data_IF_816412089890
#
_entry.id   IF_816412089890
#
_cell.length_a   1.000
_cell.length_b   1.000
_cell.length_c   1.000
_cell.angle_alpha   90.00
_cell.angle_beta   90.00
_cell.angle_gamma   90.00
#
_symmetry.space_group_name_H-M   'P 1'
#
loop_
_entity.id
_entity.type
_entity.pdbx_description
1 polymer ?
#
# COMPACT_ATOMS: atom_id res chain seq x y z
N UNK A 1 5.24 -6.37 1.17
CA UNK A 1 4.07 -5.31 0.63
C UNK A 1 4.46 -5.53 -0.47
N UNK A 2 5.46 -4.00 -1.01
CA UNK A 2 5.43 -3.77 -2.71
C UNK A 2 5.46 -5.18 -3.50
N UNK A 3 6.70 -5.61 -3.28
CA UNK A 3 7.22 -6.97 -4.53
C UNK A 3 6.10 -7.59 -4.18
N UNK A 4 5.49 -8.00 -3.16
CA UNK A 4 3.99 -8.83 -3.42
C UNK A 4 3.23 -8.40 -4.37
N UNK A 5 2.98 -7.06 -3.66
CA UNK A 5 1.87 -6.60 -4.95
C UNK A 5 2.53 -6.44 -6.80
N UNK A 6 3.70 -5.60 -6.57
CA UNK A 6 4.16 -5.36 -7.83
C UNK A 6 3.93 -7.21 -8.62
N UNK A 7 4.84 -8.32 -8.11
CA UNK A 7 4.32 -9.27 -8.73
C UNK A 7 2.56 -9.69 -9.33
N UNK A 8 1.91 -9.45 -8.37
CA UNK A 8 0.33 -9.95 -8.76
C UNK A 8 0.10 -8.91 -9.99
N UNK A 9 0.44 -7.68 -10.00
CA UNK A 9 0.00 -6.58 -10.89
C UNK A 9 0.68 -7.10 -12.26
N UNK A 10 1.89 -7.40 -12.15
CA UNK A 10 2.82 -8.15 -13.40
C UNK A 10 2.35 -9.00 -13.74
N UNK A 11 1.59 -10.15 -13.13
CA UNK A 11 0.79 -11.53 -13.42
C UNK A 11 0.06 -10.89 -14.02
N UNK A 12 -0.73 -10.04 -13.89
CA UNK A 12 -2.25 -8.76 -14.35
C UNK A 12 -2.10 -8.56 -15.83
N UNK A 13 -0.85 -8.30 -16.42
CA UNK A 13 -0.41 -7.25 -17.18
C UNK A 13 -0.08 -6.21 -16.86
N UNK A 14 0.01 -5.18 -15.95
CA UNK A 14 0.05 -4.09 -15.54
C UNK A 14 1.74 -3.73 -15.45
N UNK A 15 2.36 -2.53 -16.35
CA UNK A 15 3.29 -2.30 -16.28
C UNK A 15 3.73 -1.54 -15.08
N UNK A 16 4.75 -2.50 -14.76
CA UNK A 16 5.09 -2.07 -13.04
C UNK A 16 6.79 -1.35 -13.08
N UNK A 17 6.77 -0.52 -12.02
CA UNK A 17 8.28 0.13 -12.20
C UNK A 17 8.52 -0.09 -10.44
N UNK A 18 10.11 -0.44 -10.44
CA UNK A 18 10.46 -0.49 -9.10
C UNK A 18 10.92 0.56 -8.48
N UNK A 19 10.24 1.90 -7.76
CA UNK A 19 11.07 2.91 -7.36
C UNK A 19 11.87 2.11 -5.74
N UNK A 20 13.44 2.56 -5.69
CA UNK A 20 13.70 2.58 -4.83
C UNK A 20 14.76 3.67 -4.02
N UNK A 21 14.95 4.15 -3.07
CA UNK A 21 16.47 5.10 -2.69
C UNK A 21 17.56 4.38 -3.64
N UNK A 22 18.09 3.35 -3.35
CA UNK A 22 19.03 2.57 -4.24
C UNK A 22 18.46 2.07 -5.14
N UNK A 23 19.50 2.82 -6.54
CA UNK A 23 19.31 2.07 -7.73
C UNK A 23 19.66 0.74 -8.27
N UNK A 24 20.79 -0.03 -7.84
CA UNK A 24 21.12 -1.05 -7.59
C UNK A 24 20.21 -2.11 -7.57
N UNK A 25 19.27 -1.48 -5.99
CA UNK A 25 18.37 -2.94 -5.46
C UNK A 25 17.00 -2.57 -5.78
N UNK A 26 16.86 -1.56 -6.68
CA UNK A 26 15.54 -1.20 -7.64
C UNK A 26 15.68 -2.50 -8.73
N UNK A 27 16.85 -1.74 -9.29
CA UNK A 27 17.15 -2.81 -10.39
C UNK A 27 17.11 -4.26 -10.30
N UNK A 28 17.78 -5.06 -9.17
CA UNK A 28 17.84 -6.11 -8.40
C UNK A 28 16.28 -6.69 -8.36
N UNK A 29 15.74 -5.84 -8.03
CA UNK A 29 13.83 -6.45 -7.69
C UNK A 29 13.34 -6.26 -8.21
N UNK A 30 13.55 -5.79 -10.02
CA UNK A 30 12.93 -5.66 -11.37
C UNK A 30 13.16 -7.13 -11.90
N UNK A 31 14.48 -7.57 -12.01
CA UNK A 31 15.14 -8.49 -12.44
C UNK A 31 15.00 -9.22 -11.74
N UNK A 32 14.38 -9.71 -10.88
CA UNK A 32 13.38 -10.49 -9.53
C UNK A 32 12.33 -10.74 -10.00
N UNK A 33 11.87 -9.69 -10.30
CA UNK A 33 10.52 -9.77 -10.92
C UNK A 33 9.87 -10.29 -12.12
N UNK A 34 10.89 -10.35 -13.06
CA UNK A 34 11.04 -11.04 -14.52
C UNK A 34 10.80 -9.78 -14.92
N UNK A 35 10.93 -8.85 -14.93
CA UNK A 35 11.04 -6.98 -15.39
C UNK A 35 12.60 -6.82 -16.15
N UNK A 36 12.59 -6.01 -17.23
CA UNK A 36 14.05 -5.57 -17.36
C UNK A 36 14.17 -4.48 -16.25
N UNK A 37 15.73 -4.81 -16.10
CA UNK A 37 16.57 -3.88 -14.98
C UNK A 37 15.92 -2.07 -15.29
N UNK A 38 16.05 -1.81 -16.66
CA UNK A 38 15.11 0.02 -16.64
C UNK A 38 13.97 -0.21 -16.07
N UNK A 39 13.10 -1.16 -15.38
CA UNK A 39 12.00 -0.75 -14.67
C UNK A 39 12.07 -0.67 -13.53
N UNK A 40 13.56 -0.87 -12.93
CA UNK A 40 14.16 -0.85 -11.50
C UNK A 40 14.77 1.17 -11.63
N UNK A 41 13.92 1.86 -10.95
CA UNK A 41 14.72 3.37 -10.93
C UNK A 41 14.58 3.77 -9.45
N UNK A 42 15.31 5.23 -9.43
CA UNK A 42 14.71 5.54 -7.89
C UNK A 42 13.72 6.30 -7.83
N UNK A 43 13.48 6.73 -6.44
CA UNK A 43 11.93 6.60 -6.38
C UNK A 43 11.36 7.73 -6.92
N UNK A 44 11.88 9.11 -7.61
CA UNK A 44 11.44 10.21 -7.84
C UNK A 44 11.44 10.26 -9.30
N UNK A 45 12.26 9.18 -9.90
CA UNK A 45 12.01 9.25 -11.48
C UNK A 45 11.26 8.05 -11.82
N UNK A 46 10.53 6.91 -10.56
CA UNK A 46 9.75 6.38 -10.86
C UNK A 46 7.95 6.88 -10.64
N UNK A 47 8.29 7.90 -9.37
CA UNK A 47 7.38 8.55 -9.55
C UNK A 47 6.84 9.87 -10.78
N UNK A 48 7.93 10.55 -11.02
CA UNK A 48 7.77 11.11 -12.43
C UNK A 48 6.55 9.98 -13.69
N UNK A 49 7.35 8.64 -13.75
CA UNK A 49 7.12 7.85 -14.90
C UNK A 49 5.96 7.05 -14.60
N UNK A 50 5.45 7.18 -13.64
CA UNK A 50 4.25 6.43 -13.63
C UNK A 50 3.13 7.00 -13.74
N UNK A 51 1.73 6.57 -13.56
CA UNK A 51 0.56 6.93 -13.71
C UNK A 51 -0.05 6.99 -12.39
N UNK A 52 0.25 5.89 -11.89
CA UNK A 52 -0.24 5.50 -10.08
C UNK A 52 1.20 5.31 -9.38
N UNK A 53 1.34 5.80 -8.18
CA UNK A 53 1.86 5.06 -7.32
C UNK A 53 1.16 4.70 -6.37
N UNK A 54 2.19 3.32 -5.47
CA UNK A 54 1.61 2.56 -4.49
C UNK A 54 2.83 2.76 -3.45
N UNK A 55 2.48 3.77 -1.90
CA UNK A 55 3.92 3.07 -1.39
C UNK A 55 3.61 2.60 -0.45
N UNK A 56 4.43 1.62 -0.13
CA UNK A 56 4.51 0.48 0.70
C UNK A 56 6.04 0.32 1.59
N UNK A 57 6.45 1.86 1.80
CA UNK A 57 7.63 1.96 3.12
C UNK A 57 7.28 1.30 4.11
N UNK A 58 8.15 1.55 5.49
CA UNK A 58 7.78 0.99 6.73
C UNK A 58 7.33 2.79 6.68
N UNK A 59 6.47 2.93 8.18
CA UNK A 59 5.85 4.05 8.50
C UNK A 59 7.03 5.32 8.81
N UNK A 60 8.14 4.70 9.56
CA UNK A 60 9.34 5.38 10.10
C UNK A 60 9.68 6.55 8.60
N UNK A 61 9.30 5.56 7.80
CA UNK A 61 9.76 6.46 6.18
C UNK A 61 9.28 7.33 5.03
N UNK A 62 7.70 7.06 5.68
CA UNK A 62 6.88 8.00 4.79
C UNK A 62 7.10 8.96 4.64
N UNK A 63 7.12 9.76 5.81
CA UNK A 63 7.27 11.81 5.35
C UNK A 63 8.45 11.64 4.54
N UNK A 64 9.81 11.22 4.75
CA UNK A 64 10.96 11.34 4.15
C UNK A 64 10.84 10.96 2.65
N UNK A 65 9.96 9.73 2.10
CA UNK A 65 10.00 9.29 1.27
C UNK A 65 8.75 10.12 0.47
N UNK A 66 7.77 10.74 0.61
CA UNK A 66 7.00 11.66 0.43
C UNK A 66 7.54 12.53 -0.17
N UNK A 67 8.07 13.66 1.21
CA UNK A 67 8.94 14.41 0.15
C UNK A 67 9.64 14.66 -0.53
N UNK A 68 10.74 13.36 -0.84
CA UNK A 68 11.72 12.98 -2.00
C UNK A 68 10.72 13.08 -3.46
N UNK A 69 9.56 12.32 -3.23
CA UNK A 69 9.15 12.17 -4.48
C UNK A 69 7.23 12.95 -4.85
N UNK A 70 7.30 13.93 -4.40
CA UNK A 70 5.99 15.15 -4.29
C UNK A 70 6.07 15.49 -5.79
N UNK A 71 7.25 16.04 -5.87
CA UNK A 71 7.58 17.16 -7.73
C UNK A 71 6.75 15.50 -8.73
N UNK A 72 7.15 14.28 -8.72
CA UNK A 72 6.72 13.19 -9.67
C UNK A 72 4.85 12.91 -9.52
N UNK A 73 4.47 13.02 -8.11
CA UNK A 73 3.32 12.61 -7.92
C UNK A 73 1.98 13.51 -8.50
N UNK A 74 2.14 14.81 -8.60
CA UNK A 74 1.63 15.88 -9.36
C UNK A 74 0.49 15.33 -10.00
N UNK A 75 -1.20 15.59 -9.72
CA UNK A 75 -2.30 15.37 -10.54
C UNK A 75 -2.53 13.73 -10.53
N UNK A 76 -2.06 12.93 -9.86
CA UNK A 76 -1.67 11.44 -10.04
C UNK A 76 -2.52 10.86 -8.86
N UNK A 77 -2.77 9.57 -8.79
CA UNK A 77 -3.33 8.39 -7.37
C UNK A 77 -1.98 8.24 -6.32
N UNK A 78 -2.29 8.05 -5.68
CA UNK A 78 -1.16 7.95 -4.86
C UNK A 78 -1.99 6.60 -3.56
N UNK A 79 -1.59 5.90 -4.07
CA UNK A 79 -1.82 4.35 -3.09
C UNK A 79 -0.85 4.70 -1.87
N UNK A 80 -1.70 4.48 -0.43
CA UNK A 80 -0.66 4.47 0.68
C UNK A 80 -1.48 2.87 1.70
N UNK A 81 -0.32 2.27 1.52
CA UNK A 81 -0.52 1.20 2.25
C UNK A 81 0.61 1.34 3.29
N UNK A 82 0.86 2.08 4.15
CA UNK A 82 1.54 2.49 5.22
C UNK A 82 0.79 1.89 6.13
N UNK A 83 1.26 1.50 7.71
CA UNK A 83 0.81 1.45 8.71
C UNK A 83 1.39 1.79 9.81
N UNK A 84 0.91 2.64 10.91
CA UNK A 84 1.92 3.16 11.40
C UNK A 84 2.21 2.32 12.55
N UNK A 85 3.12 1.38 12.86
CA UNK A 85 3.82 0.36 13.19
C UNK A 85 4.85 0.78 13.86
N UNK A 86 4.82 0.88 15.62
CA UNK A 86 6.08 1.66 16.00
C UNK A 86 6.53 0.52 17.01
N UNK A 87 7.91 0.03 16.46
CA UNK A 87 8.42 -1.53 17.08
C UNK A 87 8.73 -0.79 18.67
N UNK A 88 9.02 -1.22 19.86
CA UNK A 88 8.82 -2.72 19.96
C UNK A 88 8.07 -3.33 19.96
N UNK A 89 6.50 -2.15 20.37
CA UNK A 89 5.08 -2.47 20.58
C UNK A 89 4.13 -2.73 19.36
N UNK A 90 4.31 -3.38 18.03
CA UNK A 90 3.22 -3.74 17.04
C UNK A 90 2.23 -4.26 17.44
N UNK A 91 1.97 -4.42 18.73
CA UNK A 91 0.65 -5.09 18.45
C UNK A 91 -0.20 -4.09 19.42
N UNK A 92 0.27 -3.16 19.77
CA UNK A 92 -0.83 -1.92 20.13
C UNK A 92 -1.19 -0.93 19.48
N UNK A 93 -2.51 -0.17 18.67
CA UNK A 93 -2.65 0.39 18.11
C UNK A 93 -2.13 1.96 18.50
N UNK A 94 -1.11 2.59 17.27
CA UNK A 94 -0.79 3.64 17.77
C UNK A 94 -1.05 4.74 16.80
N UNK A 95 -1.66 5.25 16.94
CA UNK A 95 -1.59 6.29 15.46
C UNK A 95 -1.16 7.67 15.93
N UNK A 96 -1.11 8.37 14.86
CA UNK A 96 -0.31 9.47 14.47
C UNK A 96 -1.25 10.46 15.17
N UNK A 97 -0.62 12.35 15.57
CA UNK A 97 -1.90 12.76 15.65
C UNK A 97 -3.00 13.40 15.15
N UNK A 98 -2.35 13.32 13.53
CA UNK A 98 -3.62 13.63 12.57
C UNK A 98 -4.78 12.44 12.12
N UNK A 99 -4.26 11.18 12.99
CA UNK A 99 -5.50 10.14 12.96
C UNK A 99 -4.91 9.10 12.17
N UNK A 100 -4.66 9.29 11.22
CA UNK A 100 -3.56 8.09 10.26
C UNK A 100 -2.81 8.54 9.41
N UNK A 101 -1.99 7.22 8.82
CA UNK A 101 -0.81 7.31 8.25
C UNK A 101 -1.25 7.61 6.68
N UNK A 102 -2.14 7.67 6.28
CA UNK A 102 -2.90 8.10 4.89
C UNK A 102 -3.22 9.88 5.12
N UNK A 103 -3.76 10.34 6.00
CA UNK A 103 -4.19 11.46 6.57
C UNK A 103 -2.87 12.30 6.77
N UNK A 104 -1.68 11.68 7.17
CA UNK A 104 -0.76 12.49 7.32
C UNK A 104 0.22 12.65 5.92
N UNK A 105 -0.07 11.50 5.15
CA UNK A 105 0.67 10.96 3.24
C UNK A 105 -0.28 12.27 2.63
N UNK A 106 -1.65 12.42 2.77
CA UNK A 106 -2.36 13.65 2.16
C UNK A 106 -1.98 15.21 2.63
N UNK A 107 -1.59 15.36 3.75
CA UNK A 107 -1.35 16.77 4.58
C UNK A 107 0.65 17.13 3.83
N UNK A 108 0.90 16.06 3.54
CA UNK A 108 2.84 16.22 3.11
C UNK A 108 2.09 16.41 1.41
N UNK A 109 1.24 15.86 0.76
CA UNK A 109 1.53 15.84 -0.84
C UNK A 109 0.50 16.97 -1.28
N UNK A 110 -0.38 17.72 -0.47
CA UNK A 110 -1.27 18.66 -0.37
C UNK A 110 -2.22 18.20 -1.07
N UNK A 111 -2.66 19.13 -2.10
CA UNK A 111 -4.24 18.86 -2.86
C UNK A 111 -4.23 18.30 -4.09
N UNK A 112 -2.84 18.41 -4.50
CA UNK A 112 -2.41 18.05 -5.97
C UNK A 112 -2.23 16.69 -6.35
N UNK A 113 -1.84 15.98 -5.06
CA UNK A 113 -1.92 14.29 -5.41
C UNK A 113 -3.02 13.89 -4.71
N UNK A 114 -3.88 12.94 -5.36
CA UNK A 114 -5.00 12.39 -4.76
C UNK A 114 -4.81 10.89 -4.04
N UNK A 115 -4.58 10.65 -2.89
CA UNK A 115 -4.07 10.02 -1.53
C UNK A 115 -5.21 8.91 -1.89
N UNK A 116 -5.12 7.72 -1.57
CA UNK A 116 -5.66 6.51 -1.33
C UNK A 116 -5.76 5.36 -0.28
N UNK A 117 -6.24 5.12 0.58
CA UNK A 117 -5.69 4.28 2.01
C UNK A 117 -6.16 2.51 1.23
N UNK A 118 -5.45 1.48 0.89
CA UNK A 118 -5.69 0.24 0.58
C UNK A 118 -4.42 -0.73 1.17
N UNK A 119 -4.67 -2.04 0.89
CA UNK A 119 -3.81 -3.07 1.37
C UNK A 119 -3.46 -3.40 3.20
N UNK A 120 -3.88 -2.45 4.21
CA UNK A 120 -2.99 -2.10 5.56
C UNK A 120 -3.26 -3.85 5.96
N UNK A 121 -4.67 -4.87 5.62
CA UNK A 121 -4.41 -5.76 6.17
C UNK A 121 -4.23 -6.98 5.49
N UNK A 122 -3.85 -6.98 4.29
CA UNK A 122 -3.62 -7.99 3.57
C UNK A 122 -1.71 -8.69 3.95
N UNK A 123 -2.11 -9.58 4.21
CA UNK A 123 -0.39 -10.21 4.48
C UNK A 123 0.43 -10.23 3.27
N UNK A 124 1.48 -9.74 3.48
CA UNK A 124 2.70 -9.11 2.65
C UNK A 124 3.65 -10.78 2.00
N UNK A 125 3.85 -11.61 2.88
CA UNK A 125 3.74 -13.23 2.74
C UNK A 125 2.94 -13.63 1.31
N UNK A 126 1.55 -13.46 2.03
CA UNK A 126 0.94 -14.15 1.03
C UNK A 126 0.80 -13.62 -0.24
N UNK A 127 0.91 -12.33 -0.48
CA UNK A 127 0.99 -11.82 -1.66
C UNK A 127 2.20 -12.13 -2.58
N UNK A 128 2.96 -12.51 -2.08
CA UNK A 128 4.54 -12.97 -3.19
C UNK A 128 4.43 -14.66 -3.64
N UNK A 129 3.15 -15.00 -3.21
CA UNK A 129 2.79 -16.67 -3.31
C UNK A 129 1.55 -16.72 -4.40
N UNK A 130 1.53 -17.87 -5.04
CA UNK A 130 0.36 -18.20 -6.27
C UNK A 130 -1.32 -18.46 -5.27
N UNK A 131 -0.89 -18.46 -3.95
CA UNK A 131 -1.96 -18.76 -3.06
C UNK A 131 -3.39 -17.80 -3.32
N UNK A 132 -4.76 -18.11 -2.97
CA UNK A 132 -5.82 -17.69 -3.26
C UNK A 132 -5.82 -16.87 -1.84
N UNK A 133 -5.77 -15.63 -1.99
CA UNK A 133 -5.90 -14.82 -0.57
C UNK A 133 -7.37 -14.21 -0.33
N UNK A 134 -7.79 -15.23 0.86
CA UNK A 134 -9.39 -14.96 1.39
C UNK A 134 -9.37 -13.60 2.11
N UNK A 135 -9.22 -12.54 2.18
CA UNK A 135 -9.34 -11.28 3.12
C UNK A 135 -9.71 -10.33 1.55
N UNK A 136 -9.95 -9.36 2.51
CA UNK A 136 -10.80 -8.75 1.73
C UNK A 136 -10.09 -6.83 1.85
N UNK A 137 -10.05 -5.87 1.27
CA UNK A 137 -9.13 -4.40 0.96
C UNK A 137 -10.49 -3.41 1.17
N UNK A 138 -9.69 -2.87 2.22
CA UNK A 138 -10.44 -1.75 2.93
C UNK A 138 -10.04 -0.41 1.77
N UNK A 139 -10.83 0.24 1.26
CA UNK A 139 -10.51 1.19 0.27
C UNK A 139 -11.24 2.78 0.84
N UNK A 140 -10.04 3.69 1.40
CA UNK A 140 -10.75 4.75 1.68
C UNK A 140 -9.95 5.75 0.82
N UNK A 141 -10.71 6.93 0.66
CA UNK A 141 -9.94 8.10 -0.37
C UNK A 141 -11.19 9.25 0.13
N UNK A 142 -10.83 10.45 -0.81
CA UNK A 142 -12.04 11.51 -1.06
C UNK A 142 -12.64 11.56 -2.35
N UNK A 143 -11.82 10.53 -3.36
CA UNK A 143 -12.50 10.62 -4.65
C UNK A 143 -13.56 9.23 -5.44
N UNK A 144 -14.23 9.50 -5.33
CA UNK A 144 -14.94 8.26 -5.69
C UNK A 144 -14.21 7.24 -7.01
N UNK A 145 -13.84 7.88 -7.74
CA UNK A 145 -13.19 7.50 -9.25
C UNK A 145 -11.56 6.99 -9.05
N UNK A 146 -11.10 7.54 -8.27
CA UNK A 146 -9.30 7.14 -7.38
C UNK A 146 -10.53 5.96 -6.74
N UNK A 147 -10.40 5.72 -6.10
CA UNK A 147 -11.42 4.35 -5.09
C UNK A 147 -11.48 3.52 -5.63
N UNK A 148 -12.40 3.85 -7.03
CA UNK A 148 -12.92 2.87 -8.35
C UNK A 148 -11.39 2.21 -8.69
N UNK A 149 -10.73 2.96 -9.21
CA UNK A 149 -9.33 2.69 -9.81
C UNK A 149 -8.45 1.91 -8.84
N UNK A 150 -8.52 1.93 -7.64
CA UNK A 150 -7.86 1.13 -6.44
C UNK A 150 -8.67 0.17 -6.24
N UNK A 151 -9.64 -0.32 -6.03
CA UNK A 151 -10.39 -1.32 -5.92
C UNK A 151 -10.78 -2.17 -7.71
N UNK A 152 -10.16 -1.54 -8.77
CA UNK A 152 -9.73 -2.66 -9.81
C UNK A 152 -8.36 -3.08 -9.43
N UNK A 153 -7.64 -2.40 -9.49
CA UNK A 153 -5.99 -2.87 -8.71
C UNK A 153 -6.19 -4.21 -7.80
N UNK A 154 -6.91 -4.00 -6.96
CA UNK A 154 -7.11 -4.83 -5.89
C UNK A 154 -7.49 -6.13 -6.25
N UNK A 155 -8.98 -6.34 -7.08
CA UNK A 155 -9.31 -7.39 -8.08
C UNK A 155 -7.86 -7.93 -8.47
N UNK A 156 -7.30 -7.14 -9.57
CA UNK A 156 -6.07 -7.58 -10.54
C UNK A 156 -5.42 -8.22 -9.44
N UNK A 157 -4.94 -8.28 -8.65
CA UNK A 157 -4.71 -8.64 -7.51
C UNK A 157 -4.66 -10.00 -6.49
N UNK A 158 -5.86 -10.06 -6.96
CA UNK A 158 -6.85 -11.42 -6.68
C UNK A 158 -7.69 -11.04 -4.97
N UNK A 159 -7.88 -10.16 -5.30
CA UNK A 159 -8.47 -9.77 -3.94
C UNK A 159 -9.62 -8.76 -4.20
N UNK A 160 -11.10 -9.15 -3.27
CA UNK A 160 -12.03 -8.19 -2.71
C UNK A 160 -11.47 -6.74 -2.49
N UNK A 161 -11.77 -5.67 -3.33
CA UNK A 161 -12.02 -4.20 -2.76
C UNK A 161 -13.23 -3.65 -2.47
N UNK A 162 -13.38 -3.34 -1.18
CA UNK A 162 -14.43 -2.95 -0.66
C UNK A 162 -14.18 -1.23 -0.38
N UNK A 163 -15.34 -0.09 -1.19
CA UNK A 163 -15.39 1.35 -0.62
C UNK A 163 -15.34 1.22 1.00
N UNK A 164 -14.48 1.80 1.70
CA UNK A 164 -15.06 2.17 3.10
C UNK A 164 -14.90 3.57 3.01
N UNK A 165 -15.24 4.58 2.07
CA UNK A 165 -15.78 5.87 2.42
C UNK A 165 -14.37 6.90 2.41
N UNK A 166 -14.56 7.89 2.46
CA UNK A 166 -13.28 8.78 2.69
C UNK A 166 -12.31 8.56 3.31
N UNK A 167 -11.48 9.68 3.18
CA UNK A 167 -9.93 9.42 3.64
C UNK A 167 -9.62 8.80 5.36
N UNK A 168 -10.30 9.78 5.82
CA UNK A 168 -10.47 9.95 7.35
C UNK A 168 -10.68 8.38 7.80
N UNK A 169 -11.68 7.45 6.92
CA UNK A 169 -12.03 6.27 7.03
C UNK A 169 -10.67 5.27 7.54
N UNK A 170 -9.15 5.55 6.54
CA UNK A 170 -8.43 4.58 6.54
C UNK A 170 -8.06 4.21 8.39
N UNK A 171 -7.80 5.67 9.16
CA UNK A 171 -7.84 4.92 10.25
C UNK A 171 -8.25 3.56 10.96
N UNK A 172 -9.00 3.17 10.75
CA UNK A 172 -10.22 1.67 11.00
C UNK A 172 -9.18 0.68 10.52
N UNK A 173 -8.66 0.77 9.23
CA UNK A 173 -7.81 -0.26 8.65
C UNK A 173 -6.52 -0.13 9.06
N UNK A 174 -5.85 0.57 9.33
CA UNK A 174 -4.81 0.88 9.68
C UNK A 174 -4.75 0.81 11.21
N UNK A 175 -5.55 0.64 12.25
CA UNK A 175 -5.38 0.28 13.43
C UNK A 175 -5.64 -0.96 13.63
N UNK A 176 -6.44 -1.41 13.30
CA UNK A 176 -7.03 -3.08 12.52
C UNK A 176 -5.56 -4.13 12.10
N UNK A 177 -4.70 -3.35 11.75
CA UNK A 177 -3.27 -4.56 11.51
C UNK A 177 -2.83 -4.48 13.02
N UNK A 178 -1.93 -3.47 13.62
CA UNK A 178 -2.09 -4.06 15.45
C UNK A 178 -2.67 -5.20 15.83
N UNK A 179 -3.95 -5.21 15.69
CA UNK A 179 -5.00 -6.16 16.47
C UNK A 179 -4.68 -7.43 15.46
N UNK A 180 -4.82 -7.72 14.10
CA UNK A 180 -4.27 -8.57 13.73
C UNK A 180 -3.21 -9.01 13.69
N UNK A 181 -2.25 -8.28 13.99
CA UNK A 181 -0.77 -9.25 14.51
C UNK A 181 -0.78 -9.42 15.83
N UNK A 182 -1.77 -9.30 16.74
CA UNK A 182 -1.95 -9.23 18.45
C UNK A 182 -2.75 -11.23 17.88
N UNK A 183 -3.62 -11.34 17.30
CA UNK A 183 -4.57 -12.24 17.19
C UNK A 183 -3.66 -13.48 16.36
N UNK A 184 -2.32 -13.25 15.41
CA UNK A 184 -2.22 -14.08 14.59
C UNK A 184 -0.98 -14.73 15.85
N UNK A 185 -0.08 -14.22 16.70
CA UNK A 185 0.70 -14.23 18.11
C UNK A 185 -0.21 -14.86 18.90
N UNK A 186 -1.20 -14.51 19.34
CA UNK A 186 -2.20 -15.14 20.76
C UNK A 186 -2.34 -16.38 20.01
N UNK A 187 -3.09 -16.52 18.96
CA UNK A 187 -3.64 -18.04 18.41
C UNK A 187 -2.80 -18.66 17.79
N UNK A 188 -1.50 -18.58 17.48
CA UNK A 188 -0.44 -19.48 16.88
C UNK A 188 -0.58 -19.14 15.44
N UNK A 189 -1.62 -18.25 14.73
CA UNK A 189 -2.13 -18.22 13.18
C UNK A 189 -0.69 -17.48 12.46
N UNK A 190 -0.66 -18.43 11.18
CA UNK A 190 0.45 -17.80 9.94
C UNK A 190 -0.15 -16.05 9.77
N UNK A 191 -1.28 -16.34 9.24
CA UNK A 191 -2.01 -15.09 8.34
C UNK A 191 -3.18 -15.16 8.82
N UNK A 192 -3.56 -13.80 9.26
CA UNK A 192 -4.90 -13.49 9.21
C UNK A 192 -5.18 -11.65 8.22
N UNK A 193 -7.06 -11.83 8.33
CA UNK A 193 -6.70 -10.80 7.51
C UNK A 193 -8.73 -10.14 7.97
N UNK A 194 -9.03 -9.68 7.19
CA UNK A 194 -10.72 -9.52 7.03
C UNK A 194 -11.14 -9.72 6.02
N UNK A 195 -12.58 -10.29 6.57
CA UNK A 195 -13.53 -10.38 5.68
C UNK A 195 -15.00 -10.04 6.17
N UNK A 196 -15.20 -8.86 4.78
CA UNK A 196 -16.66 -8.30 5.04
C UNK A 196 -17.95 -9.33 4.56
N UNK A 197 -18.90 -9.77 5.64
CA UNK A 197 -19.42 -10.98 5.36
C UNK A 197 -21.55 -9.36 5.48
N UNK A 198 -21.90 -9.99 4.53
CA UNK A 198 -23.72 -9.71 4.12
C UNK A 198 -23.64 -10.44 3.38
N UNK A 199 -25.55 -10.67 3.32
CA UNK A 199 -26.73 -11.32 2.95
C UNK A 199 -27.32 -10.00 1.79
#
# INVERSE_FOLDING_TARGET
MGKGLASRWIKAGHDVLIGSRDLPKAQEIALQLGLDSSSGMLNIDAAKTCELACLTVPFAHQESTLISIDDGLQNKIMIDATVPLMPPKVMRVQLPEIGSAALNAQSILGDKTTVVSAFQNISAELLQTDAEIDCDVLVAGDFLDARNTVIELAADAGLTGWHAGPLCNSVAAEALTSILIAINKKHSLAHSGIKITGH
#
